data_IF_476606570775
#
_entry.id   IF_476606570775
#
_cell.length_a   1.000
_cell.length_b   1.000
_cell.length_c   1.000
_cell.angle_alpha   90.00
_cell.angle_beta   90.00
_cell.angle_gamma   90.00
#
_symmetry.space_group_name_H-M   'P 1'
#
loop_
_entity.id
_entity.type
_entity.pdbx_description
1 polymer ?
#
# COMPACT_ATOMS: atom_id res chain seq x y z
N UNK A 1 -1.97 -4.25 -4.62
CA UNK A 1 -1.26 -3.32 -4.54
C UNK A 1 0.17 -2.79 -3.87
N UNK A 2 0.14 -2.87 -2.34
CA UNK A 2 0.87 -2.96 -1.02
C UNK A 2 2.33 -3.84 -1.28
N UNK A 3 1.91 -5.34 -1.71
CA UNK A 3 2.92 -5.95 -2.07
C UNK A 3 4.12 -5.70 -3.05
N UNK A 4 3.43 -5.39 -4.21
CA UNK A 4 4.06 -4.32 -5.63
C UNK A 4 4.98 -3.25 -4.77
N UNK A 5 4.34 -2.62 -4.57
CA UNK A 5 4.89 -1.17 -3.67
C UNK A 5 5.81 -1.56 -3.08
N UNK A 6 6.23 -2.70 -2.05
CA UNK A 6 7.26 -2.62 -1.05
C UNK A 6 8.07 -3.68 -2.18
N UNK A 7 7.74 -4.36 -3.33
CA UNK A 7 9.01 -4.84 -4.10
C UNK A 7 9.86 -3.90 -5.11
N UNK A 8 8.91 -3.00 -5.69
CA UNK A 8 9.50 -1.82 -6.41
C UNK A 8 10.33 -0.83 -5.49
N UNK A 9 9.74 -0.34 -4.28
CA UNK A 9 10.43 0.27 -3.57
C UNK A 9 12.21 -0.02 -2.53
N UNK A 10 11.65 -1.58 -2.59
CA UNK A 10 12.82 -2.52 -2.24
C UNK A 10 14.29 -1.66 -2.68
N UNK A 11 13.58 -2.21 -4.59
CA UNK A 11 14.69 -2.75 -5.38
C UNK A 11 14.94 -1.34 -5.81
N UNK A 12 14.20 -0.38 -5.71
CA UNK A 12 14.71 1.26 -5.81
C UNK A 12 15.99 1.67 -4.42
N UNK A 13 16.05 0.91 -3.73
CA UNK A 13 16.89 1.23 -2.93
C UNK A 13 16.00 2.14 -1.38
N UNK A 14 14.75 2.22 -1.52
CA UNK A 14 14.14 2.66 -0.34
C UNK A 14 14.08 1.84 0.87
N UNK A 15 14.29 2.45 1.97
CA UNK A 15 13.95 1.15 3.22
C UNK A 15 12.75 1.43 3.99
N UNK A 16 12.24 0.07 3.09
CA UNK A 16 10.78 -0.09 3.47
C UNK A 16 10.09 -0.50 4.39
N UNK A 17 9.07 0.10 5.58
CA UNK A 17 7.76 -0.23 6.44
C UNK A 17 7.21 -0.82 5.58
N UNK A 18 6.87 -1.73 5.62
CA UNK A 18 5.51 -2.28 5.89
C UNK A 18 4.12 -2.81 6.80
N UNK A 19 3.26 -2.23 6.73
CA UNK A 19 2.69 -1.91 7.32
C UNK A 19 1.42 -3.01 7.16
N UNK A 20 1.29 -3.83 8.59
CA UNK A 20 0.08 -5.33 8.39
C UNK A 20 -0.45 -5.67 9.63
N UNK A 21 -1.48 -5.70 9.54
CA UNK A 21 -2.57 -6.51 10.70
C UNK A 21 -2.07 -7.82 10.95
N UNK A 22 -1.53 -8.73 9.95
CA UNK A 22 -1.57 -10.07 10.12
C UNK A 22 -0.06 -10.25 10.37
N UNK A 23 0.51 -10.64 11.70
CA UNK A 23 1.69 -11.28 11.81
C UNK A 23 2.48 -12.40 10.95
N UNK A 24 1.62 -13.13 10.81
CA UNK A 24 2.28 -14.33 9.40
C UNK A 24 2.38 -14.03 8.20
N UNK A 25 2.20 -12.87 7.96
CA UNK A 25 2.63 -12.38 6.97
C UNK A 25 4.15 -11.72 7.00
N UNK A 26 4.59 -11.81 7.59
CA UNK A 26 6.30 -10.87 8.11
C UNK A 26 7.15 -11.43 7.15
N UNK A 27 7.11 -13.20 7.22
CA UNK A 27 8.12 -13.45 6.63
C UNK A 27 7.91 -13.41 4.58
N UNK A 28 6.95 -13.24 4.56
CA UNK A 28 7.26 -12.87 2.96
C UNK A 28 6.85 -11.27 2.48
N UNK A 29 6.55 -10.37 3.60
CA UNK A 29 7.07 -9.00 3.24
C UNK A 29 8.35 -8.96 3.28
N UNK A 30 9.00 -9.26 4.14
CA UNK A 30 10.16 -9.65 4.00
C UNK A 30 11.28 -9.80 2.90
N UNK A 31 10.92 -11.03 2.27
CA UNK A 31 11.21 -11.58 1.20
C UNK A 31 10.92 -10.96 0.13
N UNK A 32 9.93 -9.69 -0.20
CA UNK A 32 9.52 -8.58 -0.72
C UNK A 32 10.45 -7.69 -0.87
N UNK A 33 10.99 -7.52 0.02
CA UNK A 33 12.28 -6.81 1.03
C UNK A 33 11.99 -5.54 1.61
N UNK A 34 10.66 -5.62 2.26
CA UNK A 34 10.73 -4.95 3.79
C UNK A 34 11.62 -4.87 4.21
N UNK A 35 12.66 -3.67 4.77
CA UNK A 35 13.39 -3.71 6.14
C UNK A 35 12.55 -3.85 7.30
N UNK A 36 11.30 -3.27 7.54
CA UNK A 36 11.09 -2.96 8.31
C UNK A 36 9.34 -3.80 8.85
N UNK A 37 8.73 -3.96 9.59
CA UNK A 37 7.11 -4.66 9.90
C UNK A 37 6.76 -4.01 10.96
N UNK A 38 5.39 -2.98 10.39
CA UNK A 38 4.91 -1.93 11.32
C UNK A 38 3.31 -2.47 11.84
N UNK A 39 3.21 -3.18 12.84
CA UNK A 39 2.06 -3.94 13.28
C UNK A 39 0.88 -2.57 12.76
N UNK A 40 -0.20 -3.26 12.13
CA UNK A 40 -1.09 -1.90 11.64
C UNK A 40 -1.72 -1.20 13.45
N UNK A 41 -1.62 -1.84 14.30
CA UNK A 41 -2.24 -1.24 15.44
C UNK A 41 -1.43 -0.27 16.10
N UNK A 42 -0.37 0.13 15.60
CA UNK A 42 0.48 1.26 15.70
C UNK A 42 0.00 2.77 15.54
N UNK A 43 -0.86 1.89 13.35
CA UNK A 43 -1.03 3.10 13.02
C UNK A 43 -2.97 3.33 12.86
N UNK A 44 -3.43 2.54 13.52
CA UNK A 44 -5.10 2.26 13.80
C UNK A 44 -5.49 3.60 14.37
N UNK A 45 -5.12 4.02 15.07
CA UNK A 45 -5.91 5.14 15.89
C UNK A 45 -5.80 6.30 15.16
N UNK A 46 -6.52 7.72 15.22
CA UNK A 46 -5.98 9.16 15.04
C UNK A 46 -4.77 9.78 15.86
N UNK A 47 -4.14 10.40 15.44
CA UNK A 47 -2.85 11.12 16.01
C UNK A 47 -3.68 11.49 16.95
N UNK A 48 -2.85 11.29 18.51
CA UNK A 48 -3.29 12.49 19.75
C UNK A 48 -2.64 14.19 19.42
N UNK A 49 -2.04 14.26 18.71
CA UNK A 49 -1.39 15.44 18.22
C UNK A 49 -1.30 15.93 16.37
N UNK A 50 -1.66 17.05 16.03
CA UNK A 50 -1.59 17.59 15.01
C UNK A 50 -0.42 17.38 13.90
N UNK A 51 1.02 17.20 15.20
CA UNK A 51 2.20 16.82 14.42
C UNK A 51 3.00 15.97 15.32
N UNK A 52 3.39 14.73 14.82
CA UNK A 52 3.94 13.43 15.43
C UNK A 52 5.93 13.85 14.99
N UNK A 53 6.38 12.80 15.22
CA UNK A 53 7.96 12.80 14.74
C UNK A 53 8.10 12.56 13.25
N UNK A 54 8.82 13.16 12.63
CA UNK A 54 9.40 13.02 11.42
C UNK A 54 9.94 11.80 11.33
N UNK A 55 8.90 10.87 10.37
CA UNK A 55 9.50 9.25 10.45
C UNK A 55 9.71 8.75 9.43
N UNK A 56 8.09 9.17 8.42
CA UNK A 56 8.52 8.67 6.83
C UNK A 56 8.74 9.81 5.76
N UNK A 57 9.42 9.31 4.83
CA UNK A 57 9.84 9.73 3.83
C UNK A 57 8.64 9.95 2.70
N UNK A 58 7.94 9.37 2.88
CA UNK A 58 6.74 9.09 2.14
C UNK A 58 5.85 7.59 2.46
N UNK A 59 4.79 7.88 1.61
CA UNK A 59 3.60 6.43 1.71
C UNK A 59 3.25 6.29 0.76
N UNK A 60 2.73 4.86 0.23
CA UNK A 60 2.15 4.36 -1.02
C UNK A 60 0.39 3.72 0.40
N UNK A 61 -0.42 4.41 0.20
CA UNK A 61 -1.87 4.21 1.12
C UNK A 61 -2.29 3.50 0.09
N UNK A 62 -3.28 1.86 0.47
CA UNK A 62 -4.10 1.24 0.15
C UNK A 62 -5.32 1.15 1.44
N UNK A 63 -5.36 1.49 2.23
CA UNK A 63 -5.96 1.42 3.40
C UNK A 63 -6.91 2.63 3.47
N UNK A 64 -6.71 3.48 3.50
CA UNK A 64 -7.88 4.85 3.68
C UNK A 64 -7.94 5.34 5.37
N UNK A 65 -9.00 5.76 5.52
CA UNK A 65 -9.02 6.20 7.09
C UNK A 65 -8.45 6.79 8.34
N UNK A 66 -8.89 6.74 9.37
CA UNK A 66 -7.65 7.05 10.48
C UNK A 66 -6.07 7.29 10.02
N UNK A 67 -5.72 5.63 9.41
CA UNK A 67 -4.13 5.49 9.29
C UNK A 67 -3.58 6.53 8.20
N UNK A 68 -4.24 7.09 7.55
CA UNK A 68 -3.79 8.05 6.39
C UNK A 68 -3.88 9.30 7.37
N UNK A 69 -4.29 9.94 8.12
CA UNK A 69 -4.15 10.61 9.11
C UNK A 69 -3.07 10.95 10.06
N UNK A 70 -3.38 9.72 10.65
CA UNK A 70 -1.92 9.16 11.37
C UNK A 70 -0.70 9.67 10.82
N UNK A 71 -0.29 8.63 9.47
CA UNK A 71 0.87 8.74 8.86
C UNK A 71 0.89 10.46 7.99
N UNK A 72 0.07 11.37 7.98
CA UNK A 72 0.20 12.62 7.57
C UNK A 72 0.74 13.21 8.50
N UNK A 73 0.93 13.05 9.94
CA UNK A 73 1.18 13.34 11.09
C UNK A 73 2.76 13.34 11.26
N UNK A 74 3.16 11.95 10.30
CA UNK A 74 4.43 11.76 11.23
C UNK A 74 5.42 12.01 9.69
N UNK A 75 4.60 12.35 8.35
CA UNK A 75 5.71 12.84 7.28
C UNK A 75 6.48 13.44 7.39
N UNK A 76 7.71 13.40 6.98
CA UNK A 76 9.28 14.68 6.91
C UNK A 76 8.54 15.96 5.99
N UNK A 77 9.30 16.74 6.28
CA UNK A 77 8.66 17.99 5.56
C UNK A 77 8.97 17.56 3.41
N UNK A 78 7.77 17.88 3.10
CA UNK A 78 7.81 17.71 1.74
C UNK A 78 7.39 16.49 1.04
N UNK A 79 7.53 15.43 1.84
CA UNK A 79 7.05 13.77 1.90
C UNK A 79 5.66 13.91 1.52
N UNK A 80 5.35 13.00 0.72
CA UNK A 80 3.93 12.62 0.12
C UNK A 80 3.36 11.79 0.46
N UNK A 81 1.82 11.26 0.68
CA UNK A 81 0.95 10.15 0.86
C UNK A 81 0.46 9.95 -1.01
N UNK A 82 0.84 8.93 -1.25
CA UNK A 82 -0.30 8.47 -2.74
C UNK A 82 -1.29 7.55 -1.90
N UNK A 83 -2.14 7.99 -2.12
CA UNK A 83 -3.47 7.47 -2.01
C UNK A 83 -4.01 6.70 -3.14
N UNK A 84 -4.42 5.38 -3.03
CA UNK A 84 -4.63 4.42 -3.94
C UNK A 84 -5.72 3.65 -3.72
N UNK A 85 -6.36 3.37 -1.70
CA UNK A 85 -7.23 2.82 -1.70
C UNK A 85 -8.30 3.12 -0.99
N UNK A 86 -9.24 2.68 -0.71
CA UNK A 86 -10.28 2.56 0.83
C UNK A 86 -10.59 1.83 1.50
N UNK A 87 -9.41 0.70 1.69
CA UNK A 87 -10.28 -1.07 2.32
C UNK A 87 -10.54 -0.82 3.80
N UNK A 88 -10.00 0.51 4.56
CA UNK A 88 -9.89 0.59 5.46
C UNK A 88 -11.54 1.81 6.57
N UNK A 89 -11.46 2.37 5.36
CA UNK A 89 -12.49 3.27 5.48
C UNK A 89 -12.12 4.31 4.25
N UNK A 90 -13.46 5.21 4.34
CA UNK A 90 -13.16 6.89 3.10
C UNK A 90 -12.94 8.09 4.12
N UNK A 91 -13.22 8.05 5.36
CA UNK A 91 -13.10 9.14 6.17
C UNK A 91 -11.64 9.78 6.75
N UNK A 92 -10.82 10.80 6.33
CA UNK A 92 -9.69 10.98 6.79
C UNK A 92 -9.82 11.39 8.34
N UNK A 93 -10.16 10.51 8.89
CA UNK A 93 -10.21 10.62 10.67
C UNK A 93 -9.05 11.10 10.97
N UNK A 94 -9.29 12.15 12.33
CA UNK A 94 -7.69 12.60 12.91
C UNK A 94 -6.59 13.41 12.20
N UNK A 95 -7.42 13.72 10.34
CA UNK A 95 -6.57 14.35 9.68
C UNK A 95 -6.60 16.02 9.80
N UNK A 96 -5.52 17.25 9.92
CA UNK A 96 -5.51 18.19 10.29
C UNK A 96 -4.65 18.73 9.09
N UNK A 97 -4.99 20.38 8.61
CA UNK A 97 -3.97 21.10 8.11
C UNK A 97 -2.93 21.35 8.20
N UNK A 98 -2.42 21.14 10.00
CA UNK A 98 -1.08 21.30 10.41
C UNK A 98 -0.08 21.23 9.74
N UNK A 99 -0.38 19.70 9.33
CA UNK A 99 1.00 18.97 8.57
C UNK A 99 0.84 19.82 7.23
N UNK A 100 0.46 20.35 6.69
CA UNK A 100 0.60 20.72 5.29
C UNK A 100 0.76 22.26 5.59
N UNK A 101 0.66 23.08 6.03
CA UNK A 101 0.98 24.30 6.59
C UNK A 101 2.58 24.09 7.17
N UNK A 102 2.79 23.30 8.15
CA UNK A 102 3.97 23.05 8.95
C UNK A 102 5.09 22.93 7.96
N UNK A 103 4.56 21.42 7.67
CA UNK A 103 6.03 20.60 6.72
C UNK A 103 5.60 20.24 5.11
N UNK A 104 4.88 21.17 4.48
CA UNK A 104 4.76 20.99 3.29
C UNK A 104 4.19 19.68 2.69
N UNK A 105 3.45 18.91 3.59
CA UNK A 105 2.92 17.64 3.09
C UNK A 105 1.98 17.24 2.24
N UNK A 106 1.54 16.54 1.17
CA UNK A 106 1.42 16.15 0.06
C UNK A 106 0.31 15.17 0.48
N UNK A 107 -0.99 14.65 -0.18
CA UNK A 107 -1.79 13.97 -0.11
C UNK A 107 -2.23 13.96 -1.54
N UNK A 108 -1.48 12.73 -2.37
CA UNK A 108 -1.96 13.03 -3.58
C UNK A 108 -3.03 11.61 -4.03
N UNK A 109 -4.19 11.91 -4.68
CA UNK A 109 -5.20 11.33 -5.41
C UNK A 109 -4.24 10.19 -6.22
N UNK A 110 -4.62 9.10 -5.91
CA UNK A 110 -3.97 8.19 -7.21
C UNK A 110 -5.18 7.88 -8.10
N UNK A 111 -5.30 8.62 -9.22
CA UNK A 111 -7.22 7.78 -10.29
C UNK A 111 -6.81 6.75 -11.07
N UNK A 112 -6.59 5.87 -10.68
CA UNK A 112 -6.30 4.64 -12.26
C UNK A 112 -7.52 4.71 -12.62
N UNK A 113 -8.36 4.71 -12.77
CA UNK A 113 -9.78 4.75 -13.80
C UNK A 113 -9.49 5.26 -14.83
N UNK A 114 -9.87 6.74 -14.74
CA UNK A 114 -9.89 8.19 -15.62
C UNK A 114 -8.02 8.49 -15.96
N UNK A 115 -7.10 7.91 -15.94
CA UNK A 115 -5.61 8.21 -15.91
C UNK A 115 -5.51 8.39 -17.69
N UNK A 116 -4.74 8.91 -18.15
CA UNK A 116 -4.40 9.28 -19.41
C UNK A 116 -4.13 7.79 -20.23
N UNK A 117 -3.93 7.71 -21.07
CA UNK A 117 -3.63 6.39 -21.94
C UNK A 117 -2.13 6.44 -22.28
N UNK A 118 -1.08 7.70 -22.26
CA UNK A 118 0.16 7.60 -22.08
C UNK A 118 0.88 7.81 -20.71
N UNK A 119 0.38 8.57 -19.88
CA UNK A 119 0.64 7.98 -18.19
C UNK A 119 0.35 6.82 -18.07
N UNK A 120 -0.56 5.87 -18.08
CA UNK A 120 -0.65 4.44 -18.15
C UNK A 120 0.80 3.48 -18.98
N UNK A 121 1.01 3.85 -20.02
CA UNK A 121 2.09 3.63 -20.66
C UNK A 121 3.28 3.58 -20.59
N UNK A 122 3.64 4.88 -19.65
CA UNK A 122 4.75 5.29 -18.66
C UNK A 122 4.52 4.22 -17.45
N UNK A 123 3.69 4.28 -16.51
CA UNK A 123 3.29 3.51 -15.68
C UNK A 123 4.29 2.32 -15.65
N UNK A 124 3.15 1.56 -16.64
CA UNK A 124 2.99 -0.27 -17.05
C UNK A 124 4.92 -0.37 -17.55
N UNK A 125 5.75 0.63 -18.15
CA UNK A 125 7.02 0.76 -18.72
C UNK A 125 7.56 0.69 -17.38
N UNK A 126 7.65 1.20 -16.29
CA UNK A 126 8.26 1.17 -15.30
C UNK A 126 8.46 0.18 -14.25
N UNK A 127 6.80 -0.29 -14.32
CA UNK A 127 6.11 -1.54 -13.90
C UNK A 127 7.29 -2.94 -14.25
N UNK A 128 7.21 -2.83 -15.53
CA UNK A 128 8.00 -3.93 -16.50
C UNK A 128 9.65 -3.84 -16.44
N UNK A 129 10.25 -2.70 -15.93
CA UNK A 129 11.35 -2.46 -15.63
C UNK A 129 12.09 -3.03 -14.55
N UNK A 130 11.31 -2.20 -13.12
CA UNK A 130 11.71 -1.93 -12.08
C UNK A 130 11.55 -3.08 -11.07
N UNK A 131 9.85 -3.93 -11.53
CA UNK A 131 9.73 -4.76 -11.10
C UNK A 131 10.30 -6.38 -11.11
N UNK A 132 10.70 -7.03 -9.86
CA UNK A 132 11.41 -8.01 -9.97
C UNK A 132 10.11 -9.14 -10.47
N UNK A 133 10.33 -10.08 -11.91
CA UNK A 133 9.47 -10.69 -11.89
C UNK A 133 9.00 -12.12 -11.36
N UNK A 134 10.42 -13.07 -10.91
CA UNK A 134 10.07 -13.99 -9.84
C UNK A 134 9.75 -13.60 -8.37
N UNK A 135 9.76 -12.01 -8.29
CA UNK A 135 9.01 -11.95 -6.56
C UNK A 135 7.54 -11.67 -7.33
N UNK A 136 7.56 -11.27 -8.19
CA UNK A 136 5.70 -11.20 -8.86
C UNK A 136 4.86 -12.51 -9.25
N UNK A 137 5.82 -13.15 -9.66
CA UNK A 137 5.54 -15.09 -9.35
C UNK A 137 5.13 -15.45 -8.21
N UNK A 138 5.45 -15.22 -7.20
CA UNK A 138 5.79 -15.79 -6.06
C UNK A 138 4.42 -14.97 -5.37
N UNK A 139 3.90 -13.75 -5.52
CA UNK A 139 2.36 -13.27 -4.94
C UNK A 139 1.79 -13.74 -5.76
N UNK A 140 1.68 -14.48 -7.45
CA UNK A 140 0.48 -15.28 -7.57
C UNK A 140 0.20 -17.23 -7.01
N UNK A 141 -1.13 -16.70 -6.95
CA UNK A 141 -1.79 -18.08 -6.97
C UNK A 141 -2.76 -18.44 -7.71
N UNK A 142 -2.64 -19.78 -8.34
CA UNK A 142 -3.51 -20.20 -9.55
C UNK A 142 -4.75 -20.04 -8.96
N UNK A 143 -5.81 -20.24 -9.78
CA UNK A 143 -7.03 -20.78 -9.40
C UNK A 143 -8.29 -20.81 -10.74
N UNK A 144 -9.20 -21.35 -11.19
CA UNK A 144 -9.77 -21.84 -11.78
C UNK A 144 -11.60 -20.93 -11.62
N UNK A 145 -12.55 -20.86 -12.24
CA UNK A 145 -13.57 -20.24 -12.07
C UNK A 145 -14.83 -21.16 -10.98
N UNK A 146 -14.24 -22.47 -10.88
CA UNK A 146 -14.66 -23.30 -10.01
C UNK A 146 -14.60 -22.82 -8.42
N UNK A 147 -13.53 -22.39 -8.10
CA UNK A 147 -12.56 -21.83 -7.19
C UNK A 147 -13.62 -20.44 -6.15
N UNK A 148 -14.11 -19.74 -7.23
CA UNK A 148 -14.25 -18.36 -7.04
C UNK A 148 -15.35 -18.51 -5.85
N UNK A 149 -16.21 -19.45 -5.48
CA UNK A 149 -17.42 -19.57 -4.65
C UNK A 149 -16.65 -19.08 -2.88
N UNK A 150 -15.47 -20.37 -3.14
CA UNK A 150 -14.56 -20.04 -1.87
C UNK A 150 -13.53 -19.00 -1.75
N UNK A 151 -12.99 -18.46 -2.89
CA UNK A 151 -12.15 -17.71 -2.51
C UNK A 151 -12.73 -16.08 -2.69
N UNK A 152 -14.00 -16.05 -3.15
CA UNK A 152 -14.77 -14.77 -2.99
C UNK A 152 -14.95 -14.02 -1.17
N UNK A 153 -15.75 -15.17 -0.07
CA UNK A 153 -15.56 -14.69 1.05
C UNK A 153 -14.23 -14.49 1.71
N UNK A 154 -13.03 -15.11 1.35
CA UNK A 154 -11.88 -15.08 1.61
C UNK A 154 -11.62 -13.87 1.29
N UNK A 155 -11.35 -13.05 0.38
CA UNK A 155 -11.34 -11.93 0.05
C UNK A 155 -11.55 -11.14 0.88
N UNK A 156 -12.76 -10.89 0.89
CA UNK A 156 -13.87 -9.81 1.54
C UNK A 156 -13.45 -9.73 3.27
N UNK A 157 -13.06 -11.62 3.45
CA UNK A 157 -12.29 -11.38 5.00
C UNK A 157 -10.81 -10.50 5.09
N UNK A 158 -9.99 -10.02 3.96
CA UNK A 158 -8.65 -10.09 4.18
C UNK A 158 -7.72 -11.15 4.25
N UNK A 159 -8.35 -12.50 4.02
CA UNK A 159 -7.67 -13.73 4.32
C UNK A 159 -6.36 -13.98 3.26
N UNK A 160 -6.65 -13.95 1.64
CA UNK A 160 -5.93 -14.41 0.07
C UNK A 160 -4.78 -13.48 0.52
N UNK A 161 -3.84 -13.51 0.29
CA UNK A 161 -2.77 -12.84 0.29
C UNK A 161 -1.94 -12.91 -1.20
N UNK A 162 -1.32 -11.93 -1.42
CA UNK A 162 -0.78 -11.96 -3.01
C UNK A 162 -1.62 -11.06 -3.56
N UNK A 163 -1.94 -12.21 -4.74
CA UNK A 163 -3.11 -12.16 -5.71
C UNK A 163 -3.67 -13.40 -6.53
N UNK A 164 -4.54 -13.88 -6.45
CA UNK A 164 -5.14 -14.67 -7.40
C UNK A 164 -5.45 -14.47 -8.63
N UNK A 165 -5.23 -15.40 -9.86
CA UNK A 165 -4.64 -15.42 -10.94
C UNK A 165 -5.92 -16.57 -11.26
N UNK A 166 -6.71 -16.03 -11.66
CA UNK A 166 -8.09 -17.40 -12.47
C UNK A 166 -7.71 -17.69 -14.28
N UNK A 167 -7.66 -19.24 -13.83
CA UNK A 167 -7.44 -18.94 -15.40
C UNK A 167 -9.12 -19.70 -16.21
N UNK A 168 -9.54 -18.91 -16.51
CA UNK A 168 -10.76 -18.92 -17.01
C UNK A 168 -11.12 -20.23 -18.02
N UNK A 169 -10.32 -20.55 -18.60
CA UNK A 169 -10.33 -21.71 -19.93
C UNK A 169 -10.06 -23.12 -18.82
N UNK A 170 -9.80 -23.40 -17.53
CA UNK A 170 -9.48 -24.12 -16.85
C UNK A 170 -10.63 -24.48 -15.90
#
# INVERSE_FOLDING_TARGET
VGSIAVAILAKLGYEVAAVTGRAEQEAYLKELGAARIVPRAELAEPSPKPLESETWAGCVDAVGGAMVGRVLAQLKRNASVAAVGNAGGVALEGATIIPFLLRGVNLLGIDSVMRPYEDRVRAWGRIAAELDMDKLESMIQPATLADLPKLAPAILKGAVKGRVVVDVNA
#
